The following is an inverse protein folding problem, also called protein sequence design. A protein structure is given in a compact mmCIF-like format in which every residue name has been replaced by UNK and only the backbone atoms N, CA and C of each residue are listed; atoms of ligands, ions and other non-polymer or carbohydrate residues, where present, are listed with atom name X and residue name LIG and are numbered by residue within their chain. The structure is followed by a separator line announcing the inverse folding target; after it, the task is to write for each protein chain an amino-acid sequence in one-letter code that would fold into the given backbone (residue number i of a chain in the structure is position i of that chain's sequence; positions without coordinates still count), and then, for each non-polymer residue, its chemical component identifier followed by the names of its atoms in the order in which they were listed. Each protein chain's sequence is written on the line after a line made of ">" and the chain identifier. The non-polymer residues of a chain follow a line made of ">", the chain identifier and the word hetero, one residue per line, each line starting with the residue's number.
data_IF_334519490008
#
_entry.id   IF_334519490008
#
_cell.length_a   1.000
_cell.length_b   1.000
_cell.length_c   1.000
_cell.angle_alpha   90.00
_cell.angle_beta   90.00
_cell.angle_gamma   90.00
#
_symmetry.space_group_name_H-M   'P 1'
#
loop_
_entity.id
_entity.type
_entity.pdbx_description
1 polymer ?
#
# COMPACT_ATOMS: atom_id res chain seq x y z
N UNK A 1 49.27 -32.06 -40.97
CA UNK A 1 48.28 -31.60 -39.24
C UNK A 1 48.11 -30.20 -39.08
N UNK A 2 47.01 -29.87 -38.45
CA UNK A 2 46.80 -28.74 -38.19
C UNK A 2 45.42 -28.63 -37.79
N UNK A 3 44.88 -28.79 -36.48
CA UNK A 3 43.75 -29.61 -35.81
C UNK A 3 42.59 -27.78 -35.67
N UNK A 4 41.08 -28.03 -36.05
CA UNK A 4 40.68 -26.85 -36.02
C UNK A 4 39.95 -26.61 -34.60
N UNK A 5 40.26 -25.43 -34.20
CA UNK A 5 40.28 -25.63 -32.47
C UNK A 5 38.78 -25.22 -32.44
N UNK A 6 38.42 -25.74 -31.06
CA UNK A 6 36.64 -25.39 -31.05
C UNK A 6 35.82 -24.00 -30.79
N UNK A 7 34.51 -24.55 -30.48
CA UNK A 7 33.55 -23.39 -29.93
C UNK A 7 33.81 -22.86 -28.22
N UNK A 8 33.62 -21.85 -28.26
CA UNK A 8 33.63 -21.35 -27.11
C UNK A 8 32.40 -20.73 -26.81
N UNK A 9 31.13 -21.52 -26.24
CA UNK A 9 29.59 -21.32 -25.84
C UNK A 9 30.25 -20.82 -24.38
N UNK A 10 29.70 -19.41 -24.57
CA UNK A 10 29.35 -18.56 -23.73
C UNK A 10 28.12 -18.97 -22.91
N UNK A 11 28.47 -19.83 -21.20
CA UNK A 11 27.54 -20.25 -20.28
C UNK A 11 27.20 -18.50 -19.75
N UNK A 12 26.19 -18.18 -20.00
CA UNK A 12 25.63 -17.03 -19.42
C UNK A 12 24.78 -17.60 -18.31
N UNK A 13 24.71 -17.90 -17.29
CA UNK A 13 24.48 -18.65 -15.78
C UNK A 13 23.42 -17.32 -15.68
N UNK A 14 22.58 -16.63 -15.85
CA UNK A 14 21.76 -15.74 -15.28
C UNK A 14 21.53 -16.11 -13.56
N UNK A 15 21.67 -15.70 -12.87
CA UNK A 15 21.45 -15.73 -11.67
C UNK A 15 20.40 -15.02 -11.06
N UNK A 16 19.01 -15.76 -11.26
CA UNK A 16 17.71 -15.40 -11.27
C UNK A 16 17.81 -15.32 -9.75
N UNK A 17 18.24 -14.02 -8.96
CA UNK A 17 18.03 -13.52 -7.63
C UNK A 17 16.32 -13.59 -6.94
N UNK A 18 16.00 -14.80 -6.45
CA UNK A 18 14.47 -14.35 -5.63
C UNK A 18 14.73 -12.75 -4.74
N UNK A 19 14.05 -12.23 -5.73
CA UNK A 19 13.64 -11.09 -5.20
C UNK A 19 12.34 -11.37 -3.93
N UNK A 20 13.05 -11.75 -2.85
CA UNK A 20 11.85 -11.79 -1.88
C UNK A 20 11.17 -10.35 -1.78
N UNK A 21 9.81 -10.61 -2.38
CA UNK A 21 9.46 -9.31 -2.37
C UNK A 21 8.59 -9.59 -1.15
N UNK A 22 8.89 -9.13 -0.42
CA UNK A 22 8.28 -8.45 1.76
C UNK A 22 6.74 -8.65 0.68
N UNK A 23 5.90 -9.24 0.97
CA UNK A 23 4.19 -8.91 0.74
C UNK A 23 4.12 -8.57 2.21
N UNK A 24 4.63 -7.60 2.47
CA UNK A 24 4.22 -6.49 3.75
C UNK A 24 2.55 -7.23 3.50
N UNK A 25 2.02 -7.81 3.80
CA UNK A 25 0.55 -8.42 4.13
C UNK A 25 0.34 -6.94 4.80
N UNK A 26 -0.18 -6.12 4.06
CA UNK A 26 -1.12 -4.89 4.84
C UNK A 26 -2.39 -5.19 5.31
N UNK A 27 -2.41 -5.10 6.88
CA UNK A 27 -3.38 -6.08 7.42
C UNK A 27 -5.03 -5.97 7.16
N UNK A 28 -5.43 -6.69 6.45
CA UNK A 28 -7.13 -6.56 6.66
C UNK A 28 -7.79 -5.44 6.67
N UNK A 29 -7.56 -4.91 8.04
CA UNK A 29 -8.32 -4.34 8.61
C UNK A 29 -8.07 -2.70 8.21
N UNK A 30 -7.08 -2.38 6.87
CA UNK A 30 -7.00 -1.23 6.51
C UNK A 30 -8.24 -1.00 4.95
N UNK A 31 -8.33 -2.41 4.24
CA UNK A 31 -8.80 -2.43 3.54
C UNK A 31 -10.82 -2.58 3.90
N UNK A 32 -10.86 -3.01 5.31
CA UNK A 32 -11.69 -3.07 6.11
C UNK A 32 -12.65 -1.72 6.13
N UNK A 33 -11.73 -0.72 6.86
CA UNK A 33 -12.34 0.64 7.14
C UNK A 33 -12.27 1.54 5.84
N UNK A 34 -11.55 1.38 4.56
CA UNK A 34 -11.62 2.02 3.47
C UNK A 34 -12.62 1.46 2.74
N UNK A 35 -13.35 0.62 2.94
CA UNK A 35 -14.44 -0.66 2.30
C UNK A 35 -15.91 0.64 3.18
N UNK A 36 -16.01 0.29 4.61
CA UNK A 36 -16.45 1.06 5.20
C UNK A 36 -16.72 2.61 5.22
N UNK A 37 -15.37 2.85 4.50
CA UNK A 37 -15.74 4.51 4.61
C UNK A 37 -16.53 4.83 3.18
N UNK A 38 -16.14 3.90 2.35
CA UNK A 38 -16.54 4.31 0.80
C UNK A 38 -18.58 3.95 0.83
N UNK A 39 -18.74 3.06 1.74
CA UNK A 39 -20.35 2.45 1.73
C UNK A 39 -20.77 3.74 2.39
N UNK A 40 -19.99 4.50 3.46
CA UNK A 40 -20.70 5.47 4.26
C UNK A 40 -20.86 7.34 3.25
N UNK A 41 -20.25 6.59 2.25
CA UNK A 41 -20.54 8.02 1.17
C UNK A 41 -19.23 8.82 1.32
N UNK A 42 -18.00 8.84 1.52
CA UNK A 42 -16.80 9.05 1.39
C UNK A 42 -15.80 8.57 0.23
N UNK A 43 -15.11 9.97 -0.33
CA UNK A 43 -15.08 9.37 -1.37
C UNK A 43 -12.98 9.07 -1.23
N UNK A 44 -12.47 8.59 -2.58
CA UNK A 44 -11.04 8.91 -2.03
C UNK A 44 -10.56 7.88 -0.97
N UNK A 45 -10.79 7.20 -0.11
CA UNK A 45 -10.35 6.68 0.83
C UNK A 45 -9.13 6.02 0.29
N UNK A 46 -8.03 6.53 1.12
CA UNK A 46 -6.70 5.75 0.65
C UNK A 46 -5.58 5.81 1.92
N UNK A 47 -4.94 4.48 2.06
CA UNK A 47 -4.14 5.01 2.94
C UNK A 47 -2.56 5.20 2.77
N UNK A 48 -2.58 6.65 3.46
CA UNK A 48 -1.21 7.40 3.17
C UNK A 48 -0.08 7.79 3.67
N UNK A 49 -0.30 6.70 4.99
CA UNK A 49 0.82 6.99 6.27
C UNK A 49 1.17 5.25 6.52
N UNK A 50 1.35 4.23 6.08
CA UNK A 50 1.23 2.92 6.77
C UNK A 50 1.85 2.70 8.03
N UNK A 51 3.23 3.69 7.99
CA UNK A 51 3.70 3.27 9.40
C UNK A 51 3.41 3.99 10.82
N UNK A 52 2.52 5.34 10.07
CA UNK A 52 1.59 5.31 11.18
C UNK A 52 0.14 4.84 11.10
N UNK A 53 -0.07 4.08 10.38
CA UNK A 53 -1.68 4.07 9.87
C UNK A 53 -2.35 4.63 9.87
N UNK A 54 -2.39 5.73 8.68
CA UNK A 54 -3.17 6.69 8.42
C UNK A 54 -3.69 6.47 7.31
N UNK A 55 -4.97 6.93 7.27
CA UNK A 55 -6.26 6.68 6.33
C UNK A 55 -6.31 8.15 6.12
N UNK A 56 -6.55 8.70 4.76
CA UNK A 56 -7.40 9.84 4.36
C UNK A 56 -8.58 9.50 3.73
N UNK A 57 -9.71 10.23 3.66
CA UNK A 57 -10.99 10.39 2.76
C UNK A 57 -11.58 11.74 2.54
N UNK A 58 -12.60 12.03 1.27
CA UNK A 58 -13.21 13.44 1.39
C UNK A 58 -14.59 12.69 2.16
N UNK A 59 -15.16 13.81 2.55
CA UNK A 59 -17.14 13.16 3.11
C UNK A 59 -17.00 13.91 1.92
N UNK A 60 -19.03 14.07 1.97
CA UNK A 60 -19.75 14.25 0.60
C UNK A 60 -19.79 15.73 0.69
N UNK A 61 -19.70 16.63 1.62
CA UNK A 61 -18.71 17.93 1.32
C UNK A 61 -17.69 18.69 0.16
N UNK A 62 -16.87 17.36 0.74
CA UNK A 62 -15.26 17.61 0.20
C UNK A 62 -14.66 17.97 1.48
N UNK A 63 -14.75 18.09 2.07
CA UNK A 63 -14.12 18.04 3.67
C UNK A 63 -12.52 16.91 4.09
N UNK A 64 -11.84 17.08 4.15
CA UNK A 64 -10.99 15.88 4.04
C UNK A 64 -11.11 15.77 5.66
N UNK A 65 -11.31 14.22 5.63
CA UNK A 65 -11.00 13.46 7.61
C UNK A 65 -9.50 12.81 7.01
N UNK A 66 -8.85 12.87 8.56
CA UNK A 66 -8.01 11.85 8.92
C UNK A 66 -7.95 10.81 9.91
N UNK A 67 -7.71 9.50 9.60
CA UNK A 67 -7.81 8.69 10.81
C UNK A 67 -7.19 7.62 10.90
N UNK A 68 -6.66 7.40 12.03
CA UNK A 68 -5.61 6.28 12.36
C UNK A 68 -6.13 5.44 13.26
N UNK A 69 -5.79 4.02 12.41
CA UNK A 69 -6.06 2.74 12.86
C UNK A 69 -5.32 2.27 14.33
N UNK A 70 -5.84 1.86 15.20
CA UNK A 70 -5.23 1.41 16.41
C UNK A 70 -4.25 -0.08 16.09
N UNK A 71 -3.34 -0.04 16.63
CA UNK A 71 -2.24 -1.11 15.38
C UNK A 71 -2.57 -2.57 15.74
N UNK A 72 -3.28 -2.67 17.04
CA UNK A 72 -3.90 -4.92 17.72
C UNK A 72 -4.91 -4.77 16.86
N UNK A 73 -6.28 -4.06 16.75
CA UNK A 73 -7.51 -4.70 17.01
C UNK A 73 -8.00 -3.84 15.50
N UNK A 74 -7.69 -3.00 14.71
CA UNK A 74 -7.94 -2.34 13.88
C UNK A 74 -9.41 -1.14 14.07
N UNK A 75 -9.67 -1.20 15.04
CA UNK A 75 -10.69 0.13 15.53
C UNK A 75 -9.66 1.44 15.43
N UNK A 76 -10.82 2.46 15.19
CA UNK A 76 -10.70 4.02 14.73
C UNK A 76 -9.91 4.44 15.84
N UNK A 77 -8.55 4.59 15.70
CA UNK A 77 -7.99 5.43 17.41
C UNK A 77 -8.15 7.08 17.39
N UNK A 78 -7.98 7.55 16.27
CA UNK A 78 -8.21 8.64 16.04
C UNK A 78 -9.06 9.43 14.67
N UNK A 79 -10.06 10.62 14.53
CA UNK A 79 -10.96 10.64 13.68
C UNK A 79 -11.25 12.39 13.31
N UNK A 80 -10.49 12.60 12.91
CA UNK A 80 -10.18 14.26 12.49
C UNK A 80 -10.49 15.08 11.50
N UNK A 81 -11.19 16.26 10.80
CA UNK A 81 -10.92 16.90 9.95
C UNK A 81 -9.94 17.81 9.73
N UNK A 82 -9.19 17.76 8.43
CA UNK A 82 -7.70 18.41 8.60
C UNK A 82 -7.66 19.57 7.70
N UNK A 83 -8.97 19.02 6.51
CA UNK A 83 -9.14 20.41 5.98
C UNK A 83 -11.14 20.49 5.85
N UNK A 84 -11.48 21.46 6.57
CA UNK A 84 -12.73 21.54 6.54
C UNK A 84 -13.08 22.62 5.05
N UNK A 85 -14.06 21.84 4.15
CA UNK A 85 -14.50 23.16 3.27
C UNK A 85 -15.64 23.84 3.58
N UNK A 86 -14.91 24.70 4.06
CA UNK A 86 -16.07 26.25 4.73
C UNK A 86 -16.92 26.30 3.36
N UNK A 87 -18.90 26.34 3.42
CA UNK A 87 -19.35 26.32 2.60
C UNK A 87 -19.97 27.82 2.60
#
# INVERSE_FOLDING_TARGET
>A
MKTLSLASGLLCAALAIPSFVTAQTTPSYFDGVISTLSQNGYREARLVDPEARRIVAFDASGSEVSLTIHPRNGSIESWDYVNLRDR
#
